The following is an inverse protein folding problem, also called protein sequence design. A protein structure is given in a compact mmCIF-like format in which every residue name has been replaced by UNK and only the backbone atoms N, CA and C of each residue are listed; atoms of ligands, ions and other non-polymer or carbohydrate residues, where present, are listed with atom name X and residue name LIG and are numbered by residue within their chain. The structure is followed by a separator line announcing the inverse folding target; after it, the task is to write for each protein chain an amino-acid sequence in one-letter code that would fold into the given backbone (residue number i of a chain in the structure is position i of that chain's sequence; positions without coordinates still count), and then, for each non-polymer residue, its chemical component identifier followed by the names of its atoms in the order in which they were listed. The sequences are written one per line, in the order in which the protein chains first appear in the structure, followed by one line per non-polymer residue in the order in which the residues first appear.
data_IF_582857340155
#
_entry.id   IF_582857340155
#
_cell.length_a   1.000
_cell.length_b   1.000
_cell.length_c   1.000
_cell.angle_alpha   90.00
_cell.angle_beta   90.00
_cell.angle_gamma   90.00
#
_symmetry.space_group_name_H-M   'P 1'
#
loop_
_entity.id
_entity.type
_entity.pdbx_description
1 polymer ?
#
# COMPACT_ATOMS: atom_id res chain seq x y z
N UNK A 1 -44.18 24.96 -16.31
CA UNK A 1 -44.04 25.55 -15.27
C UNK A 1 -42.75 24.97 -14.68
N UNK A 2 -41.29 25.23 -14.97
CA UNK A 2 -39.89 24.95 -14.26
C UNK A 2 -39.76 25.45 -12.83
N UNK A 3 -39.32 24.50 -12.05
CA UNK A 3 -38.79 24.54 -11.10
C UNK A 3 -37.39 25.02 -10.75
N UNK A 4 -36.71 26.17 -10.30
CA UNK A 4 -35.59 26.35 -10.34
C UNK A 4 -34.93 25.77 -9.31
N UNK A 5 -33.18 25.08 -9.90
CA UNK A 5 -32.74 24.28 -8.73
C UNK A 5 -31.79 24.86 -7.75
N UNK A 6 -32.21 24.54 -6.58
CA UNK A 6 -31.45 24.73 -5.29
C UNK A 6 -29.61 25.11 -5.36
N UNK A 7 -29.43 26.21 -5.30
CA UNK A 7 -27.93 26.69 -5.21
C UNK A 7 -27.01 25.98 -3.91
N UNK A 8 -26.66 24.83 -3.70
CA UNK A 8 -25.61 24.54 -2.79
C UNK A 8 -24.33 25.43 -2.66
N UNK A 9 -24.44 26.66 -2.15
CA UNK A 9 -23.48 27.11 -1.64
C UNK A 9 -22.35 26.32 -0.88
N UNK A 10 -21.18 25.98 -0.66
CA UNK A 10 -20.56 25.13 -0.04
C UNK A 10 -19.61 25.95 0.75
N UNK A 11 -20.17 26.35 2.11
CA UNK A 11 -19.33 26.82 2.93
C UNK A 11 -18.42 26.76 3.65
N UNK A 12 -17.29 27.14 2.94
CA UNK A 12 -16.00 27.09 3.67
C UNK A 12 -15.91 27.55 5.04
N UNK A 13 -15.37 26.58 5.81
CA UNK A 13 -15.16 26.92 7.18
C UNK A 13 -13.62 28.13 7.47
N UNK A 14 -13.69 28.79 8.20
CA UNK A 14 -12.24 29.72 8.55
C UNK A 14 -11.08 28.78 8.84
N UNK A 15 -10.21 29.16 8.38
CA UNK A 15 -8.70 28.69 8.19
C UNK A 15 -8.38 28.85 10.44
N UNK A 16 -7.94 27.76 10.01
CA UNK A 16 -7.47 27.09 11.50
C UNK A 16 -5.69 27.91 11.60
N UNK A 17 -5.98 28.83 12.08
CA UNK A 17 -4.23 29.62 12.42
C UNK A 17 -3.25 28.61 13.47
N UNK A 18 -3.06 28.18 12.71
CA UNK A 18 -1.86 27.56 14.04
C UNK A 18 -0.43 28.44 14.31
N UNK A 19 -0.60 28.76 15.54
CA UNK A 19 0.97 29.52 15.94
C UNK A 19 1.77 28.50 16.29
N UNK A 20 2.47 28.37 15.72
CA UNK A 20 3.91 27.71 16.07
C UNK A 20 5.21 28.44 17.14
N UNK A 21 4.14 27.83 18.04
CA UNK A 21 5.13 27.82 19.89
C UNK A 21 6.71 27.31 19.27
N UNK A 22 8.12 27.71 19.82
CA UNK A 22 9.53 28.06 19.42
C UNK A 22 9.79 26.64 19.55
N UNK A 23 9.61 25.26 18.54
CA UNK A 23 10.36 24.30 18.90
C UNK A 23 11.85 24.53 18.90
N UNK A 24 13.32 23.46 19.89
CA UNK A 24 14.33 24.13 19.52
C UNK A 24 15.10 23.45 17.82
N UNK A 25 15.72 24.36 17.56
CA UNK A 25 16.17 23.91 15.83
C UNK A 25 17.16 22.55 16.14
N UNK A 26 16.91 21.41 15.84
CA UNK A 26 17.60 20.61 15.27
C UNK A 26 17.55 20.68 13.84
N UNK A 27 18.29 21.23 13.39
CA UNK A 27 18.41 21.13 11.56
C UNK A 27 18.67 19.62 11.15
N UNK A 28 17.33 19.49 10.59
CA UNK A 28 17.19 17.86 10.23
C UNK A 28 17.68 18.48 8.50
N UNK A 29 18.35 17.85 7.93
CA UNK A 29 19.02 18.20 6.93
C UNK A 29 17.65 17.67 6.09
N UNK A 30 16.69 18.63 5.69
CA UNK A 30 15.51 18.07 4.53
C UNK A 30 16.62 17.45 3.34
N UNK A 31 16.18 16.78 2.78
CA UNK A 31 16.93 15.82 1.70
C UNK A 31 15.64 16.45 0.85
N UNK A 32 16.42 16.76 -0.09
CA UNK A 32 15.26 17.25 -1.10
C UNK A 32 15.39 16.50 -1.97
N UNK A 33 13.77 15.92 -2.44
CA UNK A 33 13.24 14.72 -3.32
C UNK A 33 13.42 15.46 -4.37
N UNK A 34 14.20 15.03 -5.53
CA UNK A 34 14.31 15.25 -6.96
C UNK A 34 13.08 14.88 -7.55
N UNK A 35 12.81 15.31 -8.72
CA UNK A 35 11.51 14.53 -9.75
C UNK A 35 12.28 13.93 -10.76
N UNK A 36 11.66 12.20 -10.11
CA UNK A 36 11.57 11.03 -11.71
C UNK A 36 11.00 10.39 -11.71
N UNK A 37 11.49 9.78 -12.55
CA UNK A 37 10.90 8.58 -13.96
C UNK A 37 11.22 7.38 -13.42
N UNK A 38 10.44 6.46 -12.77
CA UNK A 38 11.01 5.02 -12.39
C UNK A 38 10.18 3.83 -13.79
N UNK A 39 10.69 3.36 -14.74
CA UNK A 39 9.85 2.79 -15.54
C UNK A 39 9.72 1.39 -15.13
N UNK A 40 8.54 0.67 -15.45
CA UNK A 40 8.09 -0.30 -15.08
C UNK A 40 8.98 -1.84 -15.24
N UNK A 41 10.09 -1.44 -16.37
CA UNK A 41 10.89 -2.76 -16.52
C UNK A 41 12.16 -2.24 -15.87
N UNK A 42 12.51 -1.63 -15.06
CA UNK A 42 13.92 -1.10 -14.93
C UNK A 42 14.33 -2.03 -13.10
N UNK A 43 13.07 -2.35 -12.21
CA UNK A 43 13.03 -3.37 -11.41
C UNK A 43 13.38 -4.77 -11.14
N UNK A 44 14.85 -5.33 -10.92
CA UNK A 44 14.97 -6.63 -10.86
C UNK A 44 13.76 -7.22 -9.77
N UNK A 45 12.81 -8.54 -10.60
CA UNK A 45 12.33 -9.26 -9.92
C UNK A 45 12.51 -10.31 -9.32
N UNK A 46 12.35 -10.78 -8.02
CA UNK A 46 12.82 -11.88 -7.49
C UNK A 46 12.17 -12.60 -6.44
N UNK A 47 11.70 -14.09 -6.25
CA UNK A 47 10.93 -14.90 -6.06
C UNK A 47 10.95 -14.45 -3.72
N UNK A 48 10.42 -14.41 -3.16
CA UNK A 48 10.67 -14.29 -1.75
C UNK A 48 10.27 -15.82 -0.88
N UNK A 49 10.35 -15.48 0.22
CA UNK A 49 9.67 -16.99 1.07
C UNK A 49 8.61 -17.20 0.64
N UNK A 50 7.79 -15.69 0.82
CA UNK A 50 6.42 -15.51 0.88
C UNK A 50 5.37 -16.71 -0.01
N UNK A 51 6.09 -16.69 -0.96
CA UNK A 51 5.52 -17.32 -2.37
C UNK A 51 5.24 -15.95 -3.24
N UNK A 52 6.10 -15.27 -3.61
CA UNK A 52 5.34 -14.23 -4.27
C UNK A 52 6.37 -13.77 -4.87
N UNK A 53 6.34 -12.88 -6.45
CA UNK A 53 7.54 -12.37 -7.04
C UNK A 53 7.48 -10.96 -6.22
N UNK A 54 8.93 -10.34 -6.20
CA UNK A 54 8.63 -8.98 -5.25
C UNK A 54 9.67 -8.12 -6.37
N UNK A 55 8.87 -6.82 -7.15
CA UNK A 55 10.23 -5.96 -7.55
C UNK A 55 10.08 -4.78 -7.43
N UNK A 56 10.94 -4.20 -6.42
CA UNK A 56 10.99 -2.78 -5.38
C UNK A 56 11.15 -2.03 -6.88
N UNK A 57 9.81 -0.70 -7.04
CA UNK A 57 9.97 0.11 -7.87
C UNK A 57 10.48 1.76 -7.24
N UNK A 58 10.37 1.99 -6.01
CA UNK A 58 10.94 3.07 -5.37
C UNK A 58 10.65 2.90 -3.46
N UNK A 59 11.47 3.63 -3.01
CA UNK A 59 11.87 3.28 -1.82
C UNK A 59 12.62 4.76 -1.39
N UNK A 60 11.76 5.36 -0.56
CA UNK A 60 12.32 6.58 0.25
C UNK A 60 11.97 5.79 2.11
N UNK A 61 12.63 7.02 2.86
CA UNK A 61 12.09 7.64 4.36
C UNK A 61 10.94 6.96 4.36
N UNK A 62 10.02 7.79 4.04
CA UNK A 62 8.40 7.81 3.93
C UNK A 62 7.65 6.81 3.98
N UNK A 63 8.05 6.35 2.32
CA UNK A 63 7.09 5.34 1.76
C UNK A 63 8.32 4.30 0.63
N UNK A 64 7.71 3.04 0.69
CA UNK A 64 8.37 1.74 -0.69
C UNK A 64 6.89 1.77 -1.41
N UNK A 65 7.33 1.53 -2.45
CA UNK A 65 6.53 1.31 -3.54
C UNK A 65 7.26 -0.76 -4.19
N UNK A 66 6.38 -1.41 -3.93
CA UNK A 66 7.06 -2.38 -4.76
C UNK A 66 6.03 -3.07 -5.54
N UNK A 67 5.75 -3.70 -6.97
CA UNK A 67 4.87 -4.77 -7.37
C UNK A 67 5.29 -6.27 -7.18
N UNK A 68 4.24 -6.58 -6.45
CA UNK A 68 4.06 -8.07 -6.11
C UNK A 68 3.17 -8.54 -7.35
N UNK A 69 3.90 -10.23 -6.96
CA UNK A 69 2.77 -10.84 -8.74
C UNK A 69 3.20 -12.44 -7.87
N UNK A 70 1.48 -12.46 -7.76
CA UNK A 70 1.37 -14.29 -6.88
C UNK A 70 1.02 -15.19 -8.69
N UNK A 71 1.55 -16.18 -8.09
CA UNK A 71 0.60 -17.51 -9.71
C UNK A 71 -0.36 -18.04 -9.44
N UNK A 72 -1.01 -17.96 -10.60
CA UNK A 72 -2.49 -19.40 -9.96
C UNK A 72 -1.92 -20.07 -8.98
N UNK A 73 -3.16 -20.22 -8.22
CA UNK A 73 -3.15 -21.28 -7.23
C UNK A 73 -2.18 -21.09 -6.40
N UNK A 74 -1.18 -20.16 -6.18
CA UNK A 74 -0.48 -19.95 -4.79
C UNK A 74 -1.51 -18.89 -3.82
N UNK A 75 -1.43 -19.26 -3.10
CA UNK A 75 -1.21 -18.09 -1.72
C UNK A 75 -0.15 -17.92 -1.02
N UNK A 76 -0.18 -16.53 -0.57
CA UNK A 76 1.33 -16.00 -0.13
C UNK A 76 1.04 -16.50 1.62
N UNK A 77 1.94 -16.59 2.25
CA UNK A 77 2.39 -16.93 3.77
C UNK A 77 1.95 -15.72 4.42
N UNK A 78 1.25 -16.04 5.69
CA UNK A 78 0.52 -15.20 6.84
C UNK A 78 1.83 -14.10 7.22
N UNK A 79 1.60 -12.87 7.31
CA UNK A 79 2.26 -12.25 8.04
C UNK A 79 1.74 -11.21 8.61
N UNK A 80 2.60 -10.13 9.22
CA UNK A 80 2.35 -8.87 9.70
C UNK A 80 3.52 -7.94 9.09
N UNK A 81 3.28 -6.71 9.57
CA UNK A 81 4.41 -5.20 9.07
C UNK A 81 4.20 -4.91 10.50
N UNK A 82 5.44 -4.93 11.40
CA UNK A 82 5.55 -3.59 12.26
C UNK A 82 5.67 -2.66 12.30
N UNK A 83 5.11 -1.67 12.97
CA UNK A 83 4.99 -0.24 12.34
C UNK A 83 4.80 0.63 11.47
N UNK A 84 4.27 -0.19 10.31
CA UNK A 84 4.13 0.12 8.82
C UNK A 84 2.91 -0.60 8.19
N UNK A 85 2.46 0.44 7.79
CA UNK A 85 0.72 0.00 7.17
C UNK A 85 1.35 -0.22 5.44
N UNK A 86 0.54 -1.11 5.41
CA UNK A 86 0.42 -1.29 4.10
C UNK A 86 -0.80 -1.14 3.16
N UNK A 87 -0.72 -1.00 2.06
CA UNK A 87 -1.60 -0.83 1.00
C UNK A 87 -1.59 -1.96 -0.08
N UNK A 88 -2.50 -2.71 -0.65
CA UNK A 88 -2.37 -3.16 -1.95
C UNK A 88 -3.36 -2.45 -2.95
N UNK A 89 -2.84 -2.02 -4.33
CA UNK A 89 -3.67 -1.56 -5.42
C UNK A 89 -3.43 -2.89 -6.48
N UNK A 90 -4.99 -3.36 -6.54
CA UNK A 90 -4.58 -4.89 -7.82
C UNK A 90 -4.67 -4.12 -9.09
N UNK A 91 -3.79 -4.73 -9.80
CA UNK A 91 -3.29 -4.15 -11.63
C UNK A 91 -3.95 -5.10 -12.62
N UNK A 92 -3.92 -6.38 -12.21
CA UNK A 92 -4.17 -7.64 -12.83
C UNK A 92 -4.59 -9.37 -12.26
N UNK A 93 -5.57 -9.46 -12.83
CA UNK A 93 -5.93 -10.95 -12.11
C UNK A 93 -6.48 -10.72 -11.19
N UNK A 94 -7.10 -11.34 -10.18
CA UNK A 94 -8.52 -11.64 -9.06
C UNK A 94 -7.37 -12.83 -7.83
N UNK A 95 -7.78 -12.16 -7.23
CA UNK A 95 -7.89 -13.22 -6.26
C UNK A 95 -8.78 -13.16 -4.74
N UNK A 96 -7.93 -13.59 -3.67
CA UNK A 96 -8.68 -13.82 -2.10
C UNK A 96 -7.96 -13.16 -1.02
N UNK A 97 -8.20 -12.25 -0.29
CA UNK A 97 -7.12 -11.20 0.51
C UNK A 97 -7.88 -12.12 1.63
N UNK A 98 -7.22 -12.32 3.11
CA UNK A 98 -7.64 -12.38 4.19
C UNK A 98 -6.64 -11.27 4.52
N UNK A 99 -7.27 -9.93 5.93
CA UNK A 99 -7.09 -9.33 6.57
C UNK A 99 -7.68 -9.24 7.84
N UNK A 100 -6.98 -9.83 9.01
CA UNK A 100 -6.86 -9.40 9.96
C UNK A 100 -8.15 -10.50 10.76
N UNK A 101 -9.39 -9.77 10.95
CA UNK A 101 -10.48 -10.42 11.73
C UNK A 101 -11.55 -10.19 10.49
N UNK A 102 -11.40 -9.20 9.16
CA UNK A 102 -12.34 -9.29 8.20
C UNK A 102 -12.54 -10.68 7.63
N UNK A 103 -13.56 -10.87 6.98
CA UNK A 103 -13.89 -12.21 6.27
C UNK A 103 -13.19 -12.41 4.99
N UNK A 104 -12.67 -13.30 4.56
CA UNK A 104 -11.70 -13.66 3.28
C UNK A 104 -12.51 -13.33 2.19
N UNK A 105 -11.79 -12.02 1.47
CA UNK A 105 -13.07 -10.84 0.67
C UNK A 105 -12.01 -11.35 -0.96
N UNK A 106 -13.33 -11.55 -2.12
CA UNK A 106 -12.61 -11.93 -2.90
C UNK A 106 -11.75 -10.40 -3.86
N UNK A 107 -10.88 -9.91 -4.43
CA UNK A 107 -10.37 -8.90 -4.85
C UNK A 107 -9.94 -8.86 -6.18
N UNK A 108 -10.05 -7.94 -6.74
CA UNK A 108 -10.01 -8.06 -8.55
C UNK A 108 -9.32 -6.27 -9.12
N UNK A 109 -9.08 -6.21 -10.10
CA UNK A 109 -8.28 -5.48 -10.85
C UNK A 109 -9.10 -3.72 -10.31
N UNK A 110 -8.70 -3.04 -9.36
CA UNK A 110 -9.15 -1.35 -9.55
C UNK A 110 -9.34 -1.23 -7.66
N UNK A 111 -9.55 -2.82 -7.16
CA UNK A 111 -9.25 -2.42 -6.06
C UNK A 111 -8.26 -2.45 -5.30
N UNK A 112 -8.64 -1.56 -3.73
CA UNK A 112 -7.98 -1.54 -2.75
C UNK A 112 -7.51 -1.73 -1.53
N UNK A 113 -6.74 -2.63 -1.00
CA UNK A 113 -6.93 -3.39 0.30
C UNK A 113 -5.61 -2.52 1.74
N UNK A 114 -6.36 -1.91 2.41
CA UNK A 114 -6.03 -1.13 3.63
C UNK A 114 -5.21 -2.10 4.09
N UNK A 115 -3.86 -2.07 4.86
CA UNK A 115 -3.71 -2.80 5.62
C UNK A 115 -2.77 -1.92 6.77
N UNK A 116 -3.47 -1.80 8.09
CA UNK A 116 -3.32 -1.48 9.59
C UNK A 116 -1.51 -2.02 9.84
N UNK A 117 -0.86 -1.72 10.56
CA UNK A 117 0.52 -1.81 11.20
C UNK A 117 -0.26 -3.07 12.03
N UNK A 118 0.48 -4.37 12.34
CA UNK A 118 0.52 -5.39 13.40
C UNK A 118 -0.66 -6.05 12.71
N UNK A 119 -1.67 -5.89 11.29
CA UNK A 119 -2.36 -6.69 11.34
C UNK A 119 -2.26 -8.17 10.01
N UNK A 120 -2.57 -9.11 10.55
CA UNK A 120 -2.34 -10.45 9.92
C UNK A 120 -2.70 -10.69 8.08
N UNK A 121 -2.07 -10.96 7.41
CA UNK A 121 -2.72 -10.14 6.25
C UNK A 121 -1.95 -12.02 5.21
N UNK A 122 -2.80 -12.28 4.18
CA UNK A 122 -2.18 -13.21 2.72
C UNK A 122 -2.91 -12.82 1.97
N UNK A 123 -3.04 -12.84 0.89
CA UNK A 123 -3.63 -13.56 -0.09
C UNK A 123 -3.41 -14.58 -1.25
N UNK A 124 -4.59 -14.86 -1.55
CA UNK A 124 -4.67 -16.33 -2.60
C UNK A 124 -4.69 -15.44 -4.17
N UNK A 125 -4.16 -16.26 -5.24
CA UNK A 125 -4.43 -16.22 -6.80
C UNK A 125 -5.47 -16.81 -6.60
N UNK A 126 -6.52 -16.67 -6.98
CA UNK A 126 -8.07 -17.97 -6.87
C UNK A 126 -8.02 -17.81 -8.93
N UNK A 127 -7.30 -16.88 -9.36
CA UNK A 127 -7.74 -16.79 -10.88
C UNK A 127 -6.97 -18.03 -11.99
N UNK A 128 -6.87 -18.00 -12.95
CA UNK A 128 -5.78 -18.68 -14.36
C UNK A 128 -4.40 -17.50 -14.51
N UNK A 129 -4.51 -16.20 -14.50
CA UNK A 129 -3.57 -15.71 -14.51
C UNK A 129 -2.93 -15.16 -13.21
N UNK A 130 -1.98 -14.51 -13.60
CA UNK A 130 -0.69 -14.07 -12.21
C UNK A 130 -2.00 -12.59 -12.00
N UNK A 131 -1.80 -12.92 -10.66
CA UNK A 131 -2.53 -11.81 -9.74
C UNK A 131 -1.07 -10.67 -9.38
N UNK A 132 -1.30 -9.45 -9.93
CA UNK A 132 -0.19 -9.04 -9.75
C UNK A 132 -1.50 -7.25 -9.17
N UNK A 133 -0.13 -6.82 -7.94
CA UNK A 133 -0.92 -5.42 -7.58
C UNK A 133 0.56 -4.80 -6.94
N UNK A 134 0.38 -3.29 -6.55
CA UNK A 134 1.21 -2.66 -6.01
C UNK A 134 0.93 -2.99 -4.38
N UNK A 135 2.50 -3.65 -3.76
CA UNK A 135 2.41 -3.18 -2.34
C UNK A 135 3.14 -1.57 -1.94
N UNK A 136 2.34 -0.62 -1.36
CA UNK A 136 2.49 0.57 -1.04
C UNK A 136 2.48 0.66 0.86
N UNK A 137 4.20 0.87 1.52
CA UNK A 137 4.40 0.89 2.61
C UNK A 137 4.54 2.22 3.11
N UNK A 138 3.80 2.92 4.40
CA UNK A 138 4.16 3.82 5.01
C UNK A 138 4.23 3.89 6.64
N UNK A 139 5.18 4.35 7.40
CA UNK A 139 6.58 4.56 6.12
C UNK A 139 7.19 2.50 5.72
N UNK A 140 8.50 3.41 4.74
CA UNK A 140 8.73 2.01 4.07
C UNK A 140 9.45 0.83 4.41
N UNK A 141 8.74 -0.32 3.75
CA UNK A 141 9.45 -1.85 4.13
C UNK A 141 10.79 -1.42 4.14
N UNK A 142 11.36 -2.45 5.42
CA UNK A 142 12.27 -2.75 5.70
C UNK A 142 12.01 -4.64 6.36
N UNK A 143 13.39 -5.13 6.13
CA UNK A 143 13.11 -6.76 6.44
C UNK A 143 12.77 -6.96 8.43
N UNK A 144 13.27 -5.93 8.91
CA UNK A 144 12.62 -5.64 10.21
C UNK A 144 11.63 -5.66 10.64
N UNK A 145 10.96 -4.43 9.60
CA UNK A 145 9.62 -4.84 10.18
C UNK A 145 8.81 -5.97 9.75
N UNK A 146 8.91 -7.14 8.56
CA UNK A 146 7.95 -8.14 8.47
C UNK A 146 8.37 -9.52 9.73
N UNK A 147 7.23 -9.82 9.72
CA UNK A 147 7.15 -11.15 10.93
C UNK A 147 6.43 -11.86 10.34
N UNK A 148 6.71 -13.07 9.70
CA UNK A 148 6.20 -14.60 9.33
C UNK A 148 5.38 -15.28 10.30
N UNK A 149 4.18 -15.64 10.08
CA UNK A 149 3.89 -16.37 11.14
C UNK A 149 3.41 -17.82 10.23
N UNK A 150 3.03 -18.45 11.53
CA UNK A 150 3.02 -20.19 10.82
C UNK A 150 1.34 -20.08 10.48
N UNK A 151 1.05 -21.00 9.52
CA UNK A 151 0.65 -21.63 8.93
C UNK A 151 -0.60 -22.53 9.84
#
# INVERSE_FOLDING_TARGET
MIKPCANNIIKIAPTCTFTFQNAPSTSKKVEMMHPKIIKANAPYEYLTPERCSIAENYSCKDVSIARATVKPDVTTVPHHLIGVQEIYIITSGHGKVTVGDLEPTDVSVGDVVVIPSMTSQKIANSGTVDLVFYCVCTPRFTQECYVSESE
#
